data_IF_883152184078
#
_entry.id   IF_883152184078
#
_cell.length_a   1.000
_cell.length_b   1.000
_cell.length_c   1.000
_cell.angle_alpha   90.00
_cell.angle_beta   90.00
_cell.angle_gamma   90.00
#
_symmetry.space_group_name_H-M   'P 1'
#
loop_
_entity.id
_entity.type
_entity.pdbx_description
1 polymer ?
#
# COMPACT_ATOMS: atom_id res chain seq x y z
N UNK A 1 -0.11 -28.09 26.56
CA UNK A 1 -0.89 -28.40 25.84
C UNK A 1 -1.68 -28.03 25.34
N UNK A 2 -1.60 -27.54 23.95
CA UNK A 2 -2.46 -26.35 23.02
C UNK A 2 -3.04 -27.70 22.56
N UNK A 3 -4.85 -27.85 22.27
CA UNK A 3 -5.05 -28.80 21.50
C UNK A 3 -5.87 -27.75 20.15
N UNK A 4 -5.18 -28.41 19.06
CA UNK A 4 -4.73 -27.81 17.73
C UNK A 4 -5.72 -27.60 17.39
N UNK A 5 -6.43 -26.66 17.32
CA UNK A 5 -7.89 -26.04 16.12
C UNK A 5 -7.73 -25.57 15.13
N UNK A 6 -8.48 -26.68 13.90
CA UNK A 6 -8.64 -26.30 12.50
C UNK A 6 -9.82 -24.94 12.46
N UNK A 7 -10.13 -24.06 12.15
CA UNK A 7 -11.02 -22.74 11.96
C UNK A 7 -11.27 -22.64 10.74
N UNK A 8 -12.50 -22.97 10.46
CA UNK A 8 -13.00 -22.57 8.88
C UNK A 8 -13.72 -20.90 8.82
N UNK A 9 -13.68 -20.51 7.78
CA UNK A 9 -14.51 -19.14 7.80
C UNK A 9 -15.56 -19.02 7.57
N UNK A 10 -16.59 -19.70 8.52
CA UNK A 10 -18.06 -19.51 8.04
C UNK A 10 -18.64 -18.21 7.41
N UNK A 11 -18.05 -17.13 7.02
CA UNK A 11 -18.73 -16.07 6.01
C UNK A 11 -18.54 -16.63 4.79
N UNK A 12 -17.99 -17.53 3.69
CA UNK A 12 -18.14 -18.26 2.95
C UNK A 12 -19.53 -18.69 2.94
N UNK A 13 -20.69 -18.92 2.34
CA UNK A 13 -21.45 -19.67 1.26
C UNK A 13 -20.80 -20.38 0.13
N UNK A 14 -20.71 -21.97 0.60
CA UNK A 14 -19.52 -22.91 -0.40
C UNK A 14 -20.93 -24.20 0.02
N UNK A 15 -20.60 -25.31 -1.01
CA UNK A 15 -21.30 -26.56 -1.33
C UNK A 15 -20.37 -27.19 -0.17
N UNK A 16 -21.48 -28.68 0.78
CA UNK A 16 -20.85 -29.47 1.28
C UNK A 16 -19.21 -29.45 0.37
N UNK A 17 -18.95 -29.94 -0.74
CA UNK A 17 -17.58 -30.58 -1.15
C UNK A 17 -16.76 -29.66 -1.54
N UNK A 18 -16.93 -28.16 -1.37
CA UNK A 18 -15.95 -27.21 -1.71
C UNK A 18 -15.66 -27.06 0.68
N UNK A 19 -16.47 -27.28 1.02
CA UNK A 19 -15.94 -27.52 2.56
C UNK A 19 -15.22 -28.52 3.08
N UNK A 20 -15.79 -29.80 2.16
CA UNK A 20 -14.74 -30.65 2.67
C UNK A 20 -13.63 -30.38 2.31
N UNK A 21 -12.78 -30.22 1.09
CA UNK A 21 -11.65 -29.67 0.53
C UNK A 21 -11.03 -29.15 1.31
N UNK A 22 -11.64 -27.56 1.66
CA UNK A 22 -11.01 -26.72 2.75
C UNK A 22 -10.72 -27.18 4.08
N UNK A 23 -11.78 -27.91 4.48
CA UNK A 23 -10.97 -29.09 5.26
C UNK A 23 -9.96 -29.78 5.31
N UNK A 24 -10.03 -30.47 4.51
CA UNK A 24 -8.84 -31.49 3.88
C UNK A 24 -7.93 -30.89 3.69
N UNK A 25 -7.11 -29.61 3.53
CA UNK A 25 -6.36 -28.53 2.92
C UNK A 25 -6.17 -28.18 4.19
N UNK A 26 -6.93 -27.81 5.08
CA UNK A 26 -5.93 -27.29 6.60
C UNK A 26 -5.97 -28.45 7.50
N UNK A 27 -6.24 -29.81 7.14
CA UNK A 27 -5.59 -30.91 7.78
C UNK A 27 -4.65 -31.13 7.10
N UNK A 28 -3.99 -30.78 6.11
CA UNK A 28 -2.45 -31.25 5.74
C UNK A 28 -1.93 -30.33 6.30
N UNK A 29 -2.02 -28.77 6.52
CA UNK A 29 -1.09 -27.68 7.25
C UNK A 29 -0.91 -28.74 8.51
N UNK A 30 -2.14 -28.99 9.27
CA UNK A 30 -2.09 -29.68 11.01
C UNK A 30 -1.42 -30.99 10.73
N UNK A 31 -1.36 -31.54 9.87
CA UNK A 31 -0.37 -32.93 9.79
C UNK A 31 1.22 -32.73 9.36
N UNK A 32 1.29 -31.67 8.75
CA UNK A 32 2.83 -31.23 8.26
C UNK A 32 3.14 -30.46 9.76
N UNK A 33 2.95 -29.82 10.65
CA UNK A 33 2.81 -29.74 11.78
C UNK A 33 3.01 -30.39 13.04
N UNK A 34 2.38 -31.08 12.95
CA UNK A 34 1.91 -32.40 13.93
C UNK A 34 3.77 -32.89 13.86
N UNK A 35 4.18 -32.98 12.83
CA UNK A 35 5.77 -33.92 12.16
C UNK A 35 6.42 -33.32 12.59
N UNK A 36 6.34 -31.75 13.36
CA UNK A 36 7.75 -31.37 13.59
C UNK A 36 8.13 -30.75 12.19
N UNK A 37 7.60 -30.31 11.46
CA UNK A 37 7.62 -29.19 10.35
C UNK A 37 7.13 -27.72 10.71
N UNK A 38 8.09 -26.80 11.06
CA UNK A 38 7.49 -25.98 10.65
C UNK A 38 7.66 -24.74 9.63
N UNK A 39 6.39 -25.23 8.61
CA UNK A 39 7.26 -24.43 7.42
C UNK A 39 7.51 -22.96 7.56
N UNK A 40 8.64 -22.79 7.07
CA UNK A 40 8.98 -21.07 6.90
C UNK A 40 7.94 -20.74 5.67
N UNK A 41 7.11 -21.43 5.19
CA UNK A 41 6.50 -21.11 3.66
C UNK A 41 5.51 -21.88 4.30
N UNK A 42 3.83 -21.22 4.42
CA UNK A 42 2.65 -22.00 4.48
C UNK A 42 2.28 -23.84 3.59
N UNK A 43 2.84 -23.28 2.11
CA UNK A 43 2.56 -24.71 1.62
C UNK A 43 3.94 -25.16 0.70
N UNK A 44 5.28 -25.47 1.80
CA UNK A 44 6.37 -26.01 1.29
C UNK A 44 6.63 -27.55 0.56
N UNK A 45 7.89 -27.90 0.54
CA UNK A 45 7.94 -29.25 0.08
C UNK A 45 7.12 -30.52 1.00
N UNK A 46 7.26 -29.54 2.57
CA UNK A 46 6.80 -30.74 3.35
C UNK A 46 5.17 -30.71 2.97
N UNK A 47 4.84 -29.78 2.93
CA UNK A 47 3.10 -29.99 2.56
C UNK A 47 2.86 -30.65 1.34
N UNK A 48 3.18 -30.18 0.56
CA UNK A 48 3.22 -30.91 -0.89
C UNK A 48 3.14 -32.13 -0.48
N UNK A 49 4.44 -32.95 0.05
CA UNK A 49 4.42 -34.46 0.66
C UNK A 49 3.00 -34.94 1.23
N UNK A 50 2.14 -34.69 2.19
CA UNK A 50 1.31 -34.24 2.76
C UNK A 50 0.21 -34.52 1.79
N UNK A 51 -0.06 -33.69 1.05
CA UNK A 51 -1.05 -33.08 -0.20
C UNK A 51 -1.17 -34.32 -0.82
N UNK A 52 0.38 -34.86 -1.60
CA UNK A 52 0.25 -36.05 -2.81
C UNK A 52 -0.04 -37.25 -2.17
N UNK A 53 0.33 -37.62 -0.55
CA UNK A 53 -0.52 -38.35 -0.30
C UNK A 53 -1.57 -38.81 0.56
N UNK A 54 -2.02 -37.60 0.51
CA UNK A 54 -3.86 -37.95 0.40
C UNK A 54 -4.36 -37.90 -0.67
N UNK A 55 -4.27 -37.43 -1.76
CA UNK A 55 -5.09 -37.48 -3.17
C UNK A 55 -4.44 -39.02 -3.77
N UNK A 56 -3.40 -39.42 -3.25
CA UNK A 56 -3.30 -41.19 -4.09
C UNK A 56 -4.14 -41.50 -2.69
N UNK A 57 -4.20 -41.20 -1.91
CA UNK A 57 -5.01 -42.39 -0.91
C UNK A 57 -6.49 -42.20 -0.78
N UNK A 58 -7.08 -41.03 -1.39
CA UNK A 58 -8.61 -40.96 -2.06
C UNK A 58 -8.72 -40.89 -2.88
N UNK A 59 -7.69 -41.56 -3.90
CA UNK A 59 -7.76 -41.96 -5.17
C UNK A 59 -8.03 -40.65 -5.73
N UNK A 60 -7.36 -39.58 -5.71
CA UNK A 60 -8.15 -38.06 -6.61
C UNK A 60 -9.17 -37.58 -5.92
N UNK A 61 -9.49 -38.16 -4.90
CA UNK A 61 -10.68 -37.31 -4.79
C UNK A 61 -10.79 -35.83 -4.01
N UNK A 62 -9.10 -35.77 -3.56
CA UNK A 62 -8.97 -34.23 -2.91
C UNK A 62 -7.50 -34.24 -3.84
N UNK A 63 -7.18 -32.72 -4.35
CA UNK A 63 -6.20 -32.50 -4.69
C UNK A 63 -6.11 -31.21 -4.24
N UNK A 64 -4.74 -32.19 -3.35
CA UNK A 64 -4.31 -30.26 -2.44
C UNK A 64 -3.28 -29.61 -3.43
N UNK A 65 -3.85 -28.51 -3.51
CA UNK A 65 -3.29 -27.37 -4.00
C UNK A 65 -2.56 -25.90 -3.17
N UNK A 66 -1.50 -25.43 -3.49
CA UNK A 66 -1.35 -24.12 -3.05
C UNK A 66 -2.22 -23.24 -3.04
N UNK A 67 -3.09 -22.65 -4.05
CA UNK A 67 -4.00 -21.95 -3.91
C UNK A 67 -5.03 -22.55 -4.83
N UNK A 68 -6.44 -21.88 -4.69
CA UNK A 68 -7.47 -22.49 -4.96
C UNK A 68 -7.64 -22.07 -6.62
N UNK A 69 -7.78 -23.18 -7.57
CA UNK A 69 -8.35 -22.12 -8.70
C UNK A 69 -9.16 -21.86 -9.07
N UNK A 70 -9.02 -20.72 -10.28
CA UNK A 70 -10.54 -19.69 -10.33
C UNK A 70 -12.09 -20.51 -10.48
N UNK A 71 -11.73 -21.78 -10.57
CA UNK A 71 -13.14 -22.59 -10.67
C UNK A 71 -13.84 -22.69 -8.92
N UNK A 72 -12.88 -22.97 -8.45
CA UNK A 72 -12.78 -23.47 -6.93
C UNK A 72 -12.97 -22.21 -6.03
N UNK A 73 -12.09 -20.93 -6.40
CA UNK A 73 -12.98 -19.48 -5.72
C UNK A 73 -14.21 -19.19 -6.44
N UNK A 74 -15.00 -19.50 -7.57
CA UNK A 74 -16.65 -19.39 -7.52
C UNK A 74 -17.10 -19.90 -7.08
N UNK A 75 -16.82 -21.30 -6.12
CA UNK A 75 -17.88 -22.06 -5.01
C UNK A 75 -17.70 -21.62 -3.99
N UNK A 76 -16.98 -20.27 -3.94
CA UNK A 76 -16.88 -19.55 -2.21
C UNK A 76 -17.56 -17.94 -2.63
N UNK A 77 -18.65 -18.00 -2.17
CA UNK A 77 -19.53 -16.50 -1.93
C UNK A 77 -19.33 -15.70 -0.53
N UNK A 78 -18.69 -14.83 -0.66
CA UNK A 78 -18.57 -14.13 0.83
C UNK A 78 -20.47 -13.64 0.70
N UNK A 79 -21.08 -14.10 2.48
CA UNK A 79 -22.06 -13.47 3.35
C UNK A 79 -21.87 -11.77 2.92
N UNK A 80 -23.41 -11.49 2.02
CA UNK A 80 -23.23 -9.38 1.90
C UNK A 80 -22.82 -9.33 3.39
N UNK A 81 -23.48 -9.50 4.43
CA UNK A 81 -22.84 -8.92 5.85
C UNK A 81 -21.30 -8.63 5.83
N UNK A 82 -20.77 -9.97 5.57
CA UNK A 82 -19.56 -9.81 5.92
C UNK A 82 -18.82 -9.20 4.55
N UNK A 83 -19.40 -8.73 3.51
CA UNK A 83 -19.14 -8.27 2.11
C UNK A 83 -19.15 -6.61 3.02
N UNK A 84 -20.32 -6.04 3.20
CA UNK A 84 -20.46 -4.96 4.04
C UNK A 84 -19.67 -3.97 4.91
N UNK A 85 -19.25 -5.44 6.19
CA UNK A 85 -18.24 -5.17 6.72
C UNK A 85 -17.02 -4.85 6.30
N UNK A 86 -16.24 -5.44 5.45
CA UNK A 86 -14.86 -5.80 4.45
C UNK A 86 -15.51 -3.84 4.12
N UNK A 87 -16.12 -3.68 3.22
CA UNK A 87 -16.41 -2.48 2.73
C UNK A 87 -15.85 -1.46 3.16
N UNK A 88 -17.00 -1.56 4.60
CA UNK A 88 -16.91 -0.09 5.70
C UNK A 88 -15.14 -0.30 6.33
N UNK A 89 -15.01 -1.34 6.48
CA UNK A 89 -13.64 -1.52 6.97
C UNK A 89 -12.56 -0.46 5.71
N UNK A 90 -12.53 -1.00 4.38
CA UNK A 90 -11.61 -0.38 3.48
C UNK A 90 -12.15 0.80 3.62
N UNK A 91 -12.75 1.58 3.63
CA UNK A 91 -13.50 2.57 3.48
C UNK A 91 -13.01 3.58 5.04
N UNK A 92 -13.06 3.16 5.92
CA UNK A 92 -12.52 3.47 7.09
C UNK A 92 -11.32 3.75 7.17
N UNK A 93 -10.42 2.58 6.46
CA UNK A 93 -8.96 2.84 6.39
C UNK A 93 -8.65 3.67 5.05
N UNK A 94 -9.54 4.38 4.39
CA UNK A 94 -9.32 4.87 3.35
C UNK A 94 -9.31 6.54 3.83
N UNK A 95 -10.69 6.46 4.44
CA UNK A 95 -10.67 8.13 5.22
C UNK A 95 -9.73 8.19 5.97
N UNK A 96 -8.51 7.28 6.49
CA UNK A 96 -7.81 7.58 7.84
C UNK A 96 -6.66 8.38 6.86
N UNK A 97 -6.77 7.96 5.84
CA UNK A 97 -5.11 8.55 4.48
C UNK A 97 -5.23 9.43 4.80
N UNK A 98 -3.51 10.40 4.84
CA UNK A 98 -3.31 12.06 4.42
C UNK A 98 -2.46 11.63 3.45
N UNK A 99 -2.65 12.23 2.32
CA UNK A 99 -2.03 12.43 1.29
C UNK A 99 -1.17 13.64 1.36
N UNK A 100 0.34 13.58 1.22
CA UNK A 100 1.21 14.22 1.06
C UNK A 100 1.73 14.42 0.23
N UNK A 101 2.00 15.83 -0.60
CA UNK A 101 2.90 16.17 -1.30
C UNK A 101 4.34 16.88 -0.77
N UNK A 102 5.30 16.52 -1.39
CA UNK A 102 6.52 16.94 -1.09
C UNK A 102 7.26 17.43 -1.76
N UNK A 103 7.53 18.74 -2.01
CA UNK A 103 8.12 19.39 -3.45
C UNK A 103 9.36 19.58 -2.77
N UNK A 104 10.47 19.29 -4.35
CA UNK A 104 11.34 18.85 -3.62
C UNK A 104 12.41 20.25 -4.55
N UNK A 105 13.68 20.63 -4.41
CA UNK A 105 14.66 21.70 -4.54
C UNK A 105 14.66 21.14 -6.68
N UNK A 106 15.11 19.96 -6.71
CA UNK A 106 15.29 19.95 -7.66
C UNK A 106 14.04 19.59 -8.62
N UNK A 107 12.74 19.91 -8.37
CA UNK A 107 11.59 20.26 -8.91
C UNK A 107 10.56 18.93 -9.34
N UNK A 108 11.00 17.93 -8.40
CA UNK A 108 10.31 16.50 -8.07
C UNK A 108 9.41 16.78 -7.30
N UNK A 109 8.18 16.20 -7.30
CA UNK A 109 7.02 16.06 -6.19
C UNK A 109 7.18 14.58 -5.98
N UNK A 110 7.04 14.37 -4.20
CA UNK A 110 7.37 12.77 -3.85
C UNK A 110 5.72 12.98 -3.05
N UNK A 111 4.92 12.15 -3.31
CA UNK A 111 3.11 11.75 -2.87
C UNK A 111 3.96 10.43 -2.32
N UNK A 112 3.50 11.00 -0.75
CA UNK A 112 3.61 10.22 0.42
C UNK A 112 2.21 9.87 1.14
N UNK A 113 1.48 8.75 1.84
CA UNK A 113 0.41 8.36 2.42
C UNK A 113 0.88 8.56 4.29
N UNK A 114 0.49 9.15 4.99
CA UNK A 114 0.53 9.56 6.21
C UNK A 114 -1.03 8.55 6.90
N UNK A 115 -0.76 7.79 7.76
CA UNK A 115 -2.32 7.34 8.73
C UNK A 115 -2.41 7.73 9.93
N UNK A 116 -1.26 9.04 10.12
CA UNK A 116 -1.61 9.89 11.55
C UNK A 116 -1.26 11.24 11.42
N UNK A 117 -1.59 11.99 12.37
CA UNK A 117 -0.88 13.30 12.79
C UNK A 117 0.82 13.01 13.09
N UNK A 118 1.00 12.18 14.36
CA UNK A 118 1.97 11.69 14.69
C UNK A 118 3.12 11.41 13.53
N UNK A 119 2.41 10.45 11.96
CA UNK A 119 3.44 10.19 11.23
C UNK A 119 3.49 11.30 10.38
N UNK A 120 2.31 12.17 10.11
CA UNK A 120 2.96 13.32 9.39
C UNK A 120 4.46 14.12 10.27
N UNK A 121 4.28 14.51 11.18
CA UNK A 121 4.95 15.26 12.02
C UNK A 121 6.27 14.41 12.20
N UNK A 122 6.58 13.54 11.84
CA UNK A 122 7.70 12.08 11.64
C UNK A 122 7.85 12.88 10.57
N UNK A 123 7.28 12.58 8.96
CA UNK A 123 7.96 12.81 7.52
C UNK A 123 8.28 14.38 7.36
N UNK A 124 7.55 15.33 8.56
CA UNK A 124 7.87 16.91 8.07
C UNK A 124 9.69 16.80 8.69
N UNK A 125 9.90 16.27 10.03
CA UNK A 125 11.60 16.31 10.38
C UNK A 125 12.47 15.35 9.89
N UNK A 126 11.62 14.20 9.21
CA UNK A 126 13.08 13.79 8.53
C UNK A 126 13.21 14.52 7.30
N UNK A 127 12.01 15.31 6.23
CA UNK A 127 12.25 15.88 5.20
C UNK A 127 12.97 17.12 5.10
N UNK A 128 12.82 18.01 6.32
CA UNK A 128 13.96 19.25 7.34
C UNK A 128 15.57 18.68 7.11
N UNK A 129 15.55 17.35 7.87
CA UNK A 129 16.49 17.16 8.20
C UNK A 129 17.62 16.74 6.90
N UNK A 130 16.58 16.48 5.71
CA UNK A 130 17.71 15.96 4.86
C UNK A 130 17.88 17.60 3.11
N UNK A 131 17.60 18.63 3.90
CA UNK A 131 17.71 19.40 2.98
C UNK A 131 17.25 19.18 1.32
N UNK A 132 16.54 18.33 1.49
CA UNK A 132 15.80 17.97 0.11
C UNK A 132 14.43 18.33 -0.52
N UNK A 133 13.53 18.78 0.63
CA UNK A 133 12.39 19.22 0.32
C UNK A 133 12.26 20.74 0.40
N UNK A 134 11.19 21.57 -0.48
CA UNK A 134 10.91 22.99 -0.50
C UNK A 134 9.67 23.11 0.46
N UNK A 135 9.02 22.61 0.32
CA UNK A 135 7.51 22.73 0.67
C UNK A 135 6.76 21.50 0.81
N UNK A 136 5.92 21.21 2.12
CA UNK A 136 5.26 20.01 2.39
C UNK A 136 4.07 20.66 2.48
N UNK A 137 2.94 20.17 1.73
CA UNK A 137 1.14 20.31 2.02
C UNK A 137 0.61 19.09 1.94
N UNK A 138 -0.36 18.91 2.52
CA UNK A 138 -1.39 17.92 2.96
C UNK A 138 -2.62 18.65 1.96
N UNK A 139 -3.11 17.25 1.17
CA UNK A 139 -3.89 17.42 0.14
C UNK A 139 -5.05 17.06 0.77
N UNK A 140 -6.45 18.29 0.39
CA UNK A 140 -7.30 18.21 0.99
C UNK A 140 -9.02 17.72 0.31
N UNK A 141 -8.36 17.68 -0.72
CA UNK A 141 -9.38 17.27 -1.90
C UNK A 141 -10.04 15.62 -1.74
N UNK A 142 -11.20 15.35 -1.54
CA UNK A 142 -11.85 14.28 -0.92
C UNK A 142 -11.53 12.96 -1.79
N UNK A 143 -11.47 13.82 -3.77
CA UNK A 143 -11.42 12.92 -4.11
C UNK A 143 -10.12 12.13 -4.93
N UNK A 144 -9.18 13.23 -4.39
CA UNK A 144 -7.20 12.67 -4.44
C UNK A 144 -6.65 11.26 -4.37
N UNK A 145 -7.53 10.27 -3.23
CA UNK A 145 -7.01 9.38 -2.83
C UNK A 145 -7.68 8.51 -4.18
N UNK A 146 -9.21 8.90 -4.26
CA UNK A 146 -9.46 7.60 -5.32
C UNK A 146 -8.56 7.72 -6.63
N UNK A 147 -8.21 9.08 -7.08
CA UNK A 147 -7.66 9.44 -8.35
C UNK A 147 -6.18 8.63 -8.13
N UNK A 148 -5.58 8.88 -7.28
CA UNK A 148 -3.89 8.49 -6.96
C UNK A 148 -4.30 6.73 -6.82
N UNK A 149 -5.28 6.31 -6.58
CA UNK A 149 -5.31 4.10 -6.41
C UNK A 149 -5.48 3.97 -7.77
N UNK A 150 -6.53 5.04 -8.60
CA UNK A 150 -6.82 4.30 -9.87
C UNK A 150 -5.47 4.43 -10.58
N UNK A 151 -5.08 5.50 -10.88
CA UNK A 151 -3.50 5.80 -11.24
C UNK A 151 -2.40 4.49 -10.49
N UNK A 152 -2.58 3.58 -9.82
CA UNK A 152 -1.23 2.77 -9.28
C UNK A 152 -0.82 3.36 -8.46
N UNK A 153 -1.29 4.21 -7.89
CA UNK A 153 -0.35 4.73 -6.62
C UNK A 153 -0.86 4.11 -5.24
N UNK A 154 -1.33 2.71 -5.03
CA UNK A 154 -1.26 2.38 -3.74
C UNK A 154 -0.78 1.92 -2.60
N UNK A 155 -0.70 2.60 -1.73
CA UNK A 155 -0.05 1.58 -0.39
C UNK A 155 -0.31 0.08 0.36
N UNK A 156 0.40 -0.91 0.03
CA UNK A 156 -0.61 -1.99 0.83
C UNK A 156 0.08 -2.68 1.92
N UNK A 157 1.18 -1.75 2.45
CA UNK A 157 1.88 -2.02 3.49
C UNK A 157 2.50 -0.82 4.73
N UNK A 158 2.26 -1.21 5.84
CA UNK A 158 2.43 -0.42 6.93
C UNK A 158 3.70 0.19 6.92
N UNK A 159 4.46 0.04 5.94
CA UNK A 159 5.89 0.88 5.56
C UNK A 159 5.75 1.90 4.96
N UNK A 160 6.66 2.57 4.87
CA UNK A 160 6.77 4.15 4.75
C UNK A 160 7.00 4.29 2.95
N UNK A 161 6.02 4.34 2.44
CA UNK A 161 6.39 4.12 0.67
C UNK A 161 6.09 5.48 0.46
N UNK A 162 7.21 6.00 -0.85
CA UNK A 162 6.85 7.08 -1.35
C UNK A 162 6.47 6.70 -2.78
N UNK A 163 6.16 7.84 -3.91
CA UNK A 163 6.18 8.08 -5.20
C UNK A 163 6.76 9.16 -5.62
N UNK A 164 7.40 8.56 -6.42
CA UNK A 164 8.29 10.50 -7.81
C UNK A 164 7.32 10.45 -8.07
N UNK A 165 6.56 11.72 -8.45
CA UNK A 165 5.98 12.20 -9.44
C UNK A 165 6.65 12.86 -10.11
N UNK A 166 6.28 13.50 -11.82
CA UNK A 166 7.03 14.42 -12.35
C UNK A 166 6.24 15.50 -12.39
N UNK A 167 7.06 16.88 -12.84
CA UNK A 167 6.09 18.05 -12.80
C UNK A 167 5.50 17.58 -14.12
N UNK A 168 3.97 18.21 -13.82
CA UNK A 168 2.91 17.32 -15.17
C UNK A 168 2.61 16.36 -15.38
N UNK A 169 2.54 15.24 -13.89
CA UNK A 169 1.85 14.23 -13.77
C UNK A 169 0.23 14.86 -13.55
N UNK A 170 -0.26 13.71 -14.32
CA UNK A 170 -2.14 14.02 -13.91
C UNK A 170 -2.60 14.09 -12.80
N UNK A 171 -2.19 12.97 -11.83
CA UNK A 171 -2.66 13.20 -10.41
C UNK A 171 -2.16 15.07 -10.13
N UNK A 172 -1.64 15.75 -10.52
CA UNK A 172 -1.38 17.03 -9.87
C UNK A 172 -2.11 18.09 -10.19
N UNK A 173 -2.63 17.68 -11.50
CA UNK A 173 -3.54 18.59 -12.09
C UNK A 173 -5.43 19.00 -11.49
N UNK A 174 -5.06 20.48 -10.89
CA UNK A 174 -6.08 20.66 -9.98
C UNK A 174 -5.38 20.85 -8.52
N UNK A 175 -4.38 20.65 -8.48
CA UNK A 175 -3.72 20.80 -7.04
C UNK A 175 -3.26 22.26 -6.73
N UNK A 176 -4.08 22.91 -5.64
CA UNK A 176 -3.77 24.04 -5.50
C UNK A 176 -3.94 24.57 -3.92
N UNK A 177 -4.24 26.27 -3.85
CA UNK A 177 -4.20 26.46 -2.13
C UNK A 177 -5.67 26.18 -2.23
N UNK A 178 -6.42 26.31 -2.62
CA UNK A 178 -7.73 26.17 -2.09
C UNK A 178 -7.94 24.41 -1.76
N UNK A 179 -7.72 23.94 -2.37
CA UNK A 179 -7.39 22.17 -1.68
C UNK A 179 -6.15 21.38 -1.02
N UNK A 180 -5.25 22.39 -0.67
CA UNK A 180 -4.42 21.98 -0.49
C UNK A 180 -4.08 22.60 0.99
N UNK A 181 -3.15 22.17 2.41
CA UNK A 181 -2.91 22.93 3.47
C UNK A 181 -1.11 22.85 3.32
N UNK A 182 -0.44 23.61 3.64
CA UNK A 182 0.85 23.61 3.84
C UNK A 182 0.93 23.36 4.92
N UNK A 183 1.98 22.38 5.48
CA UNK A 183 2.31 21.94 6.81
C UNK A 183 3.73 22.06 6.78
N UNK A 184 4.73 22.55 5.58
CA UNK A 184 5.92 23.27 6.18
C UNK A 184 6.38 23.97 5.06
N UNK A 185 6.90 24.72 5.07
CA UNK A 185 7.82 25.67 3.57
C UNK A 185 9.25 26.08 4.49
N UNK A 186 10.15 26.09 3.18
CA UNK A 186 11.53 25.95 3.18
C UNK A 186 11.37 27.62 3.55
N UNK A 187 11.50 28.69 4.49
CA UNK A 187 11.40 30.12 4.60
C UNK A 187 12.95 31.00 4.00
N UNK A 188 13.93 29.65 3.56
CA UNK A 188 15.21 30.36 3.09
C UNK A 188 15.08 30.49 1.55
N UNK A 189 13.91 29.76 1.01
CA UNK A 189 13.45 29.47 -0.92
C UNK A 189 13.74 30.67 -1.46
N UNK A 190 12.41 31.43 -0.73
CA UNK A 190 12.48 33.13 -1.63
C UNK A 190 13.89 33.75 -1.47
N UNK A 191 14.75 33.82 0.21
CA UNK A 191 15.81 34.46 -0.10
C UNK A 191 16.80 33.61 -0.93
N UNK A 192 16.97 32.49 -1.02
CA UNK A 192 17.86 31.86 -2.16
C UNK A 192 17.74 31.68 -3.40
N UNK A 193 16.18 32.37 -3.98
CA UNK A 193 15.59 32.41 -5.46
C UNK A 193 16.13 33.64 -5.58
N UNK A 194 15.92 34.64 -4.89
CA UNK A 194 16.07 36.04 -4.62
C UNK A 194 17.87 36.16 -4.92
N UNK A 195 18.79 35.95 -3.82
CA UNK A 195 19.77 35.33 -4.77
C UNK A 195 20.54 35.28 -6.04
N UNK A 196 20.03 34.32 -6.43
CA UNK A 196 20.19 33.71 -7.35
C UNK A 196 19.45 34.69 -8.94
N UNK A 197 18.11 34.91 -8.93
CA UNK A 197 18.07 35.95 -9.68
C UNK A 197 18.99 37.35 -9.92
N UNK A 198 19.12 38.01 -8.36
CA UNK A 198 20.28 39.08 -8.46
C UNK A 198 21.24 38.99 -8.81
N UNK A 199 22.10 37.68 -8.74
CA UNK A 199 23.30 37.53 -9.02
C UNK A 199 23.41 37.44 -10.82
N UNK A 200 21.93 36.29 -11.22
CA UNK A 200 21.88 36.63 -12.82
C UNK A 200 21.62 37.71 -13.04
N UNK A 201 20.88 38.35 -12.27
CA UNK A 201 20.84 39.89 -13.13
C UNK A 201 21.90 40.96 -13.35
N UNK A 202 22.64 40.91 -11.96
CA UNK A 202 24.24 41.63 -11.87
C UNK A 202 25.03 40.62 -13.18
N UNK A 203 25.34 39.25 -13.72
CA UNK A 203 25.61 38.98 -14.58
C UNK A 203 25.42 39.49 -15.61
N UNK A 204 24.12 39.35 -16.22
CA UNK A 204 23.65 39.61 -17.19
C UNK A 204 23.81 41.29 -17.74
N UNK A 205 23.96 41.87 -16.66
CA UNK A 205 23.90 43.50 -16.84
C UNK A 205 25.43 43.72 -16.74
N UNK A 206 26.81 43.05 -16.67
CA UNK A 206 27.84 43.15 -16.90
C UNK A 206 28.71 42.89 -18.34
N UNK A 207 27.40 41.98 -18.51
CA UNK A 207 27.86 41.24 -20.55
C UNK A 207 27.28 42.66 -21.20
N UNK A 208 25.93 43.21 -20.85
CA UNK A 208 25.86 43.90 -21.58
C UNK A 208 26.37 45.57 -21.77
N UNK A 209 27.13 46.01 -20.68
CA UNK A 209 28.00 47.02 -20.51
C UNK A 209 29.66 46.65 -21.03
N UNK A 210 29.98 45.42 -21.94
CA UNK A 210 31.51 45.02 -22.82
C UNK A 210 31.18 45.06 -24.12
N UNK A 211 29.82 45.49 -24.46
CA UNK A 211 29.81 45.91 -25.77
C UNK A 211 29.56 47.31 -26.55
#
# INVERSE_FOLDING_TARGET
DVNPTIKLNGHYKATEEAWEDTLVHEMCHYATYYQGYAPKQGHGVEFRQVGEYVSRKSKGRFTIQRLATSEEMQNFELDDEFKAKKARREANKKARILPLLIYLYDGGVRLVYATSQALVQKIINIEQNSHRASKIVLVKDPNFIDKAFADGYKTISRTYKYWLLQLGDPLLDGIDESNTETLWQDMNENLIRKAIMETISEFLERESDTV
#
